data_IF_571855639661
#
_entry.id   IF_571855639661
#
_cell.length_a   1.000
_cell.length_b   1.000
_cell.length_c   1.000
_cell.angle_alpha   90.00
_cell.angle_beta   90.00
_cell.angle_gamma   90.00
#
_symmetry.space_group_name_H-M   'P 1'
#
loop_
_entity.id
_entity.type
_entity.pdbx_description
1 polymer ?
#
# COMPACT_ATOMS: atom_id res chain seq x y z
N UNK A 1 30.28 -43.30 -29.51
CA UNK A 1 29.45 -41.91 -29.80
C UNK A 1 30.67 -40.77 -29.67
N UNK A 2 30.17 -39.71 -30.93
CA UNK A 2 30.74 -38.57 -31.23
C UNK A 2 30.81 -37.63 -30.34
N UNK A 3 31.49 -37.06 -29.86
CA UNK A 3 31.56 -36.09 -28.85
C UNK A 3 31.94 -34.63 -29.94
N UNK A 4 31.47 -33.57 -30.52
CA UNK A 4 32.11 -32.49 -31.71
C UNK A 4 31.64 -31.35 -30.50
N UNK A 5 33.44 -31.01 -30.62
CA UNK A 5 34.00 -29.52 -29.88
C UNK A 5 33.62 -28.44 -30.63
N UNK A 6 32.57 -27.52 -30.75
CA UNK A 6 32.34 -26.05 -31.32
C UNK A 6 33.06 -25.20 -31.15
N UNK A 7 33.92 -24.66 -31.37
CA UNK A 7 35.03 -23.42 -30.86
C UNK A 7 34.19 -22.14 -31.18
N UNK A 8 33.76 -21.39 -30.08
CA UNK A 8 32.93 -20.33 -30.82
C UNK A 8 34.07 -18.64 -30.18
N UNK A 9 34.48 -18.35 -31.07
CA UNK A 9 35.46 -17.40 -30.90
C UNK A 9 35.05 -16.18 -30.21
N UNK A 10 36.16 -15.66 -29.24
CA UNK A 10 35.64 -14.30 -28.46
C UNK A 10 35.88 -12.93 -29.36
N UNK A 11 34.84 -12.81 -29.65
CA UNK A 11 34.75 -11.08 -30.23
C UNK A 11 34.84 -9.81 -29.04
N UNK A 12 36.26 -9.36 -28.64
CA UNK A 12 36.42 -8.22 -28.36
C UNK A 12 36.04 -6.95 -28.59
N UNK A 13 34.99 -6.75 -28.22
CA UNK A 13 34.36 -5.42 -28.46
C UNK A 13 34.93 -4.36 -27.70
N UNK A 14 35.91 -3.45 -27.58
CA UNK A 14 35.90 -2.19 -26.77
C UNK A 14 35.16 -1.30 -27.31
N UNK A 15 34.28 -0.95 -26.41
CA UNK A 15 33.66 0.07 -26.45
C UNK A 15 34.09 1.05 -25.50
N UNK A 16 34.13 2.16 -26.13
CA UNK A 16 34.40 3.69 -25.69
C UNK A 16 33.40 4.50 -24.71
N UNK A 17 34.03 5.01 -23.92
CA UNK A 17 33.02 5.33 -22.44
C UNK A 17 32.60 6.87 -23.28
N UNK A 18 31.37 6.25 -24.12
CA UNK A 18 30.88 7.97 -24.23
C UNK A 18 29.96 7.73 -23.13
N UNK A 19 29.50 8.37 -22.05
CA UNK A 19 28.21 8.29 -21.54
C UNK A 19 27.24 8.78 -22.18
N UNK A 20 26.68 7.74 -22.44
CA UNK A 20 24.72 7.48 -23.53
C UNK A 20 23.98 8.16 -22.22
N UNK A 21 23.49 9.61 -22.58
CA UNK A 21 22.47 9.68 -21.95
C UNK A 21 21.42 8.67 -21.99
N UNK A 22 20.73 8.37 -20.88
CA UNK A 22 19.94 6.81 -21.06
C UNK A 22 18.52 7.63 -21.82
N UNK A 23 17.71 7.03 -22.87
CA UNK A 23 16.89 7.18 -23.48
C UNK A 23 16.21 7.77 -22.43
N UNK A 24 15.54 8.91 -22.45
CA UNK A 24 14.03 9.53 -22.01
C UNK A 24 12.80 8.49 -22.56
N UNK A 25 12.79 7.67 -21.66
CA UNK A 25 11.75 6.57 -21.28
C UNK A 25 10.27 7.03 -21.48
N UNK A 26 10.08 7.62 -22.45
CA UNK A 26 8.28 7.39 -22.63
C UNK A 26 7.53 6.40 -22.81
N UNK A 27 7.67 5.13 -21.73
CA UNK A 27 7.11 3.98 -21.83
C UNK A 27 5.50 3.99 -21.83
N UNK A 28 4.79 4.39 -22.69
CA UNK A 28 3.42 3.94 -22.79
C UNK A 28 3.16 2.55 -22.66
N UNK A 29 2.74 2.17 -21.36
CA UNK A 29 1.98 1.31 -21.19
C UNK A 29 0.74 1.50 -21.23
N UNK A 30 -0.18 1.34 -22.16
CA UNK A 30 -1.47 1.01 -22.61
C UNK A 30 -2.25 0.40 -21.23
N UNK A 31 -2.95 0.87 -20.35
CA UNK A 31 -3.27 0.51 -19.28
C UNK A 31 -2.81 0.74 -18.10
N UNK A 32 -2.27 2.15 -17.49
CA UNK A 32 -1.98 2.83 -16.25
C UNK A 32 -3.37 4.16 -16.29
N UNK A 33 -3.43 4.26 -15.06
CA UNK A 33 -4.11 5.40 -14.80
C UNK A 33 -3.59 6.86 -14.02
N UNK A 34 -2.42 7.17 -15.82
CA UNK A 34 -1.81 8.39 -16.02
C UNK A 34 -2.73 9.63 -15.88
N UNK A 35 -2.55 10.38 -15.18
CA UNK A 35 -2.87 11.67 -14.37
C UNK A 35 -2.36 12.87 -16.35
N UNK A 36 -3.43 12.99 -17.05
CA UNK A 36 -2.62 14.00 -18.20
C UNK A 36 -2.20 15.48 -17.75
N UNK A 37 -1.65 15.49 -19.01
CA UNK A 37 -0.27 17.02 -18.59
C UNK A 37 0.33 17.03 -17.55
N UNK A 38 0.35 16.12 -16.66
CA UNK A 38 0.78 16.18 -15.29
C UNK A 38 2.66 15.04 -15.24
N UNK A 39 3.50 15.87 -14.89
CA UNK A 39 5.26 15.52 -14.90
C UNK A 39 5.26 15.55 -13.30
N UNK A 40 6.53 14.06 -13.38
CA UNK A 40 7.39 14.48 -12.50
C UNK A 40 8.59 14.85 -13.11
N UNK A 41 9.35 15.99 -13.11
CA UNK A 41 10.92 16.11 -13.64
C UNK A 41 11.93 16.29 -12.89
N UNK A 42 13.00 15.10 -12.89
CA UNK A 42 13.89 15.46 -12.06
C UNK A 42 15.33 16.09 -12.89
N UNK A 43 15.55 17.27 -11.92
CA UNK A 43 16.67 18.02 -12.28
C UNK A 43 17.84 18.04 -11.82
N UNK A 44 19.31 18.28 -12.39
CA UNK A 44 20.39 18.80 -11.46
C UNK A 44 20.01 20.11 -10.94
N UNK A 45 21.02 20.29 -10.08
CA UNK A 45 21.07 21.56 -8.72
C UNK A 45 21.01 22.96 -9.54
N UNK A 46 19.93 23.52 -9.12
CA UNK A 46 19.53 24.79 -10.03
C UNK A 46 19.39 26.06 -9.28
N UNK A 47 20.11 26.99 -9.56
CA UNK A 47 19.91 28.77 -8.80
C UNK A 47 18.83 29.11 -8.55
N UNK A 48 18.05 28.97 -7.54
CA UNK A 48 16.78 29.58 -7.49
C UNK A 48 15.57 28.14 -8.00
N UNK A 49 16.17 27.25 -7.53
CA UNK A 49 15.23 25.93 -7.89
C UNK A 49 14.55 25.11 -9.19
N UNK A 50 14.01 23.86 -9.22
CA UNK A 50 13.46 23.54 -10.45
C UNK A 50 12.24 24.18 -10.49
N UNK A 51 11.33 24.62 -9.68
CA UNK A 51 10.31 25.38 -9.93
C UNK A 51 10.07 26.72 -11.20
N UNK A 52 11.34 27.50 -10.39
CA UNK A 52 11.61 28.84 -11.06
C UNK A 52 11.77 28.59 -12.52
N UNK A 53 12.73 27.62 -12.33
CA UNK A 53 13.62 27.26 -13.91
C UNK A 53 12.15 27.09 -14.88
N UNK A 54 11.63 26.45 -14.49
CA UNK A 54 10.27 25.63 -14.66
C UNK A 54 9.67 26.73 -15.53
N UNK A 55 9.05 27.90 -14.91
CA UNK A 55 8.25 29.05 -14.47
C UNK A 55 8.53 29.67 -15.66
N UNK A 56 9.99 30.75 -15.57
CA UNK A 56 10.68 31.13 -16.95
C UNK A 56 10.86 30.74 -18.12
N UNK A 57 11.06 29.50 -17.86
CA UNK A 57 11.22 28.75 -19.57
C UNK A 57 9.43 28.70 -19.94
N UNK A 58 9.01 28.31 -19.04
CA UNK A 58 7.12 28.39 -19.64
C UNK A 58 6.51 30.15 -20.07
N UNK A 59 7.54 30.50 -19.10
CA UNK A 59 6.91 32.27 -19.50
C UNK A 59 7.48 32.42 -21.22
N UNK A 60 8.52 32.05 -20.74
CA UNK A 60 9.40 32.57 -22.50
C UNK A 60 9.28 31.47 -23.53
N UNK A 61 7.86 30.73 -23.29
CA UNK A 61 7.26 29.85 -24.84
C UNK A 61 6.23 29.89 -24.83
N UNK A 62 5.95 30.99 -23.91
CA UNK A 62 4.03 31.20 -24.02
C UNK A 62 3.54 29.93 -23.29
N UNK A 63 3.84 29.43 -22.78
CA UNK A 63 3.43 27.92 -22.29
C UNK A 63 2.44 28.30 -20.77
N UNK A 64 1.48 28.02 -20.39
CA UNK A 64 0.77 28.14 -19.23
C UNK A 64 1.27 26.67 -18.30
N UNK A 65 1.91 27.07 -17.23
CA UNK A 65 1.91 25.76 -16.14
C UNK A 65 1.67 26.04 -14.75
N UNK A 66 1.12 24.63 -14.37
CA UNK A 66 0.72 24.68 -12.81
C UNK A 66 1.76 24.17 -12.04
N UNK A 67 2.72 24.61 -11.09
CA UNK A 67 3.47 23.63 -10.19
C UNK A 67 2.75 22.95 -8.98
N UNK A 68 2.62 21.63 -8.91
CA UNK A 68 2.15 21.17 -7.76
C UNK A 68 2.69 20.77 -6.66
N UNK A 69 4.18 20.41 -6.90
CA UNK A 69 5.41 20.55 -5.94
C UNK A 69 6.84 20.58 -6.58
N UNK A 70 7.96 21.36 -5.66
CA UNK A 70 9.06 21.60 -5.81
C UNK A 70 9.63 20.56 -4.80
N UNK A 71 10.42 19.23 -5.49
CA UNK A 71 11.27 18.59 -4.62
C UNK A 71 12.98 18.92 -4.41
N UNK A 72 13.32 19.06 -3.25
CA UNK A 72 14.76 19.49 -2.88
C UNK A 72 14.96 18.89 -2.01
N UNK A 73 16.09 17.93 -2.40
CA UNK A 73 17.00 17.15 -1.20
C UNK A 73 18.38 16.78 -1.91
N UNK A 74 19.03 15.83 -1.19
CA UNK A 74 19.91 15.59 -1.53
C UNK A 74 19.91 14.10 -2.18
N UNK A 75 18.47 13.26 -2.27
CA UNK A 75 18.28 11.97 -3.23
C UNK A 75 17.84 11.81 -4.19
N UNK A 76 16.74 13.31 -4.59
CA UNK A 76 16.18 13.81 -5.38
C UNK A 76 15.69 15.15 -5.68
N UNK A 77 16.02 15.77 -7.15
CA UNK A 77 15.78 17.20 -6.97
C UNK A 77 14.84 17.42 -7.89
N UNK A 78 13.94 18.32 -8.03
CA UNK A 78 12.67 18.04 -9.14
C UNK A 78 11.60 18.48 -9.10
N UNK A 79 10.92 18.79 -9.65
CA UNK A 79 9.34 19.38 -9.62
C UNK A 79 8.11 18.63 -10.56
N UNK A 80 7.22 18.42 -9.71
CA UNK A 80 5.90 17.90 -10.25
C UNK A 80 4.96 19.54 -10.87
N UNK A 81 5.02 19.15 -12.30
CA UNK A 81 4.46 20.07 -12.81
C UNK A 81 2.99 19.78 -14.14
N UNK A 82 2.22 20.30 -14.16
CA UNK A 82 0.84 20.08 -14.81
C UNK A 82 1.17 21.22 -15.89
N UNK A 83 0.56 20.59 -17.74
CA UNK A 83 1.19 21.87 -18.62
C UNK A 83 -0.57 21.80 -18.55
N UNK A 84 -1.17 22.64 -19.80
CA UNK A 84 -2.36 22.82 -20.65
C UNK A 84 -2.38 21.75 -21.83
N UNK A 85 -1.10 21.73 -22.06
CA UNK A 85 -1.12 20.24 -23.11
C UNK A 85 -0.06 19.35 -23.04
N UNK A 86 -0.47 17.74 -23.11
CA UNK A 86 0.75 16.90 -22.78
C UNK A 86 1.78 17.49 -24.19
N UNK A 87 1.35 17.52 -25.25
CA UNK A 87 2.76 17.69 -26.17
C UNK A 87 3.65 18.93 -25.80
N UNK A 88 3.25 19.66 -25.02
CA UNK A 88 4.73 20.78 -24.64
C UNK A 88 5.46 20.19 -23.52
N UNK A 89 5.67 18.78 -22.93
CA UNK A 89 6.36 18.59 -22.51
C UNK A 89 7.84 18.23 -23.55
N UNK A 90 7.77 18.27 -24.30
CA UNK A 90 8.65 17.33 -25.11
C UNK A 90 9.56 18.76 -25.64
N UNK A 91 9.34 19.88 -25.40
CA UNK A 91 10.36 21.27 -25.57
C UNK A 91 11.24 21.45 -23.82
N UNK A 92 10.51 20.57 -23.01
CA UNK A 92 11.45 20.51 -22.00
C UNK A 92 11.85 19.57 -21.49
N UNK A 93 12.12 18.39 -22.58
CA UNK A 93 12.61 16.72 -22.04
C UNK A 93 14.23 17.39 -22.85
N UNK A 94 14.41 17.82 -23.24
CA UNK A 94 15.70 18.02 -24.15
C UNK A 94 16.40 19.51 -23.29
N UNK A 95 15.80 19.90 -22.50
CA UNK A 95 16.28 20.79 -21.22
C UNK A 95 17.87 20.09 -20.84
N UNK A 96 18.98 21.09 -20.74
CA UNK A 96 20.27 20.16 -20.40
C UNK A 96 20.37 20.27 -18.53
N UNK A 97 19.38 21.02 -18.15
CA UNK A 97 19.02 20.49 -17.09
C UNK A 97 18.06 19.56 -16.09
N UNK A 98 17.74 18.78 -17.24
CA UNK A 98 16.89 17.73 -16.99
C UNK A 98 17.23 16.18 -17.17
N UNK A 99 17.45 15.70 -16.16
CA UNK A 99 17.88 14.37 -16.05
C UNK A 99 17.06 13.16 -16.69
N UNK A 100 15.51 13.26 -16.25
CA UNK A 100 14.91 12.02 -16.27
C UNK A 100 13.08 12.64 -16.45
N UNK A 101 12.07 12.22 -16.79
CA UNK A 101 10.66 12.59 -16.73
C UNK A 101 10.13 11.58 -16.62
N UNK A 102 9.33 11.45 -15.47
CA UNK A 102 7.83 10.58 -15.54
C UNK A 102 6.71 10.99 -15.81
N UNK A 103 5.54 10.51 -16.35
CA UNK A 103 4.14 10.87 -16.09
C UNK A 103 3.67 10.96 -14.59
N UNK A 104 2.62 11.77 -14.10
CA UNK A 104 2.11 11.37 -12.72
C UNK A 104 0.98 10.48 -12.84
N UNK A 105 1.21 9.11 -11.98
CA UNK A 105 -0.05 8.18 -11.70
C UNK A 105 -0.83 8.40 -10.87
N UNK A 106 -1.80 7.94 -10.84
CA UNK A 106 -2.99 7.65 -10.12
C UNK A 106 -2.69 6.35 -9.00
N UNK A 107 -2.59 6.08 -7.75
CA UNK A 107 -2.17 5.59 -7.05
C UNK A 107 -3.20 5.02 -6.69
N UNK A 108 -4.34 3.66 -6.93
CA UNK A 108 -5.23 2.99 -6.02
C UNK A 108 -5.40 3.29 -4.56
N UNK A 109 -6.52 3.89 -4.09
CA UNK A 109 -6.37 3.62 -2.38
C UNK A 109 -6.59 1.93 -2.32
N UNK A 110 -6.02 1.78 -0.85
CA UNK A 110 -5.99 0.49 -0.44
C UNK A 110 -7.80 0.12 -0.24
N UNK A 111 -7.62 -1.09 -0.66
CA UNK A 111 -9.72 -1.92 -0.49
C UNK A 111 -9.46 -2.11 0.93
N UNK A 112 -10.10 -1.64 1.58
CA UNK A 112 -10.81 -2.07 3.00
C UNK A 112 -11.92 -3.12 2.88
N UNK A 113 -11.37 -4.47 3.93
CA UNK A 113 -12.84 -5.07 4.24
C UNK A 113 -13.11 -4.34 5.50
N UNK A 114 -14.24 -3.25 4.93
CA UNK A 114 -15.18 -2.48 6.14
C UNK A 114 -16.15 -3.73 6.57
N UNK A 115 -15.79 -3.71 8.08
CA UNK A 115 -17.12 -4.04 9.03
C UNK A 115 -16.53 -5.67 9.51
N UNK A 116 -15.21 -5.96 9.77
CA UNK A 116 -14.83 -6.99 10.62
C UNK A 116 -15.00 -6.46 12.08
N UNK A 117 -16.39 -7.01 13.06
CA UNK A 117 -16.53 -6.67 14.03
C UNK A 117 -16.98 -8.44 15.04
N UNK A 118 -15.85 -8.70 15.37
CA UNK A 118 -16.13 -10.24 16.05
C UNK A 118 -16.89 -9.74 17.42
N UNK A 119 -18.35 -9.94 18.01
CA UNK A 119 -19.01 -9.88 18.57
C UNK A 119 -18.30 -11.11 19.72
N UNK A 120 -17.76 -11.26 21.02
CA UNK A 120 -17.95 -12.27 21.72
C UNK A 120 -17.41 -13.72 21.92
N UNK A 121 -16.40 -13.73 22.48
CA UNK A 121 -15.97 -15.35 23.13
C UNK A 121 -14.36 -14.96 23.43
N UNK A 122 -14.25 -15.72 24.76
CA UNK A 122 -13.21 -15.76 25.47
C UNK A 122 -11.93 -16.38 24.56
N UNK A 123 -10.94 -15.60 23.06
CA UNK A 123 -10.06 -16.37 22.25
C UNK A 123 -8.81 -16.40 22.69
N UNK A 124 -8.25 -17.14 23.27
CA UNK A 124 -6.89 -17.61 23.54
C UNK A 124 -6.14 -16.92 21.91
N UNK A 125 -5.59 -15.48 21.77
CA UNK A 125 -4.85 -15.31 20.03
C UNK A 125 -3.78 -16.28 20.87
N UNK A 126 -3.32 -17.44 19.65
CA UNK A 126 -2.25 -17.79 19.85
C UNK A 126 -1.15 -16.94 18.82
N UNK A 127 -0.57 -15.92 19.43
CA UNK A 127 0.34 -14.67 18.40
C UNK A 127 1.14 -15.49 17.24
N UNK A 128 0.10 -16.66 16.72
CA UNK A 128 1.41 -17.65 15.56
C UNK A 128 1.93 -16.56 14.07
N UNK A 129 1.20 -15.46 14.04
CA UNK A 129 2.33 -14.46 13.13
C UNK A 129 3.71 -13.97 13.75
N UNK A 130 3.76 -13.77 14.84
CA UNK A 130 4.93 -13.69 16.27
C UNK A 130 5.70 -14.73 15.97
N UNK A 131 5.34 -16.16 16.27
CA UNK A 131 5.81 -17.43 16.18
C UNK A 131 6.22 -17.66 15.12
N UNK A 132 5.53 -17.42 14.10
CA UNK A 132 6.10 -17.76 12.62
C UNK A 132 6.94 -17.05 11.76
N UNK A 133 6.77 -15.88 12.21
CA UNK A 133 8.42 -14.56 12.11
C UNK A 133 9.21 -14.59 13.14
N UNK A 134 8.86 -15.22 14.29
CA UNK A 134 10.36 -15.27 15.38
C UNK A 134 10.01 -14.18 15.93
N UNK A 135 9.19 -13.43 15.85
CA UNK A 135 9.32 -11.95 16.78
C UNK A 135 8.98 -12.10 18.58
N UNK A 136 7.89 -13.27 18.72
CA UNK A 136 7.95 -13.57 20.07
C UNK A 136 9.22 -14.15 20.53
N UNK A 137 10.38 -14.64 19.77
CA UNK A 137 11.46 -15.18 20.60
C UNK A 137 12.62 -13.61 20.63
N UNK A 138 12.47 -12.75 19.55
CA UNK A 138 13.32 -11.70 19.74
C UNK A 138 12.64 -10.81 21.19
N UNK A 139 11.33 -10.63 21.63
CA UNK A 139 10.61 -10.32 22.30
C UNK A 139 11.09 -10.75 24.34
N UNK A 140 11.07 -12.00 23.92
CA UNK A 140 11.53 -13.07 25.27
C UNK A 140 12.63 -13.13 25.59
N UNK A 141 13.28 -13.22 24.24
CA UNK A 141 14.66 -13.91 24.62
C UNK A 141 15.97 -12.64 24.66
N UNK A 142 15.84 -11.78 23.36
CA UNK A 142 16.44 -10.31 23.25
C UNK A 142 15.80 -9.36 24.06
N UNK A 143 14.30 -9.29 24.67
CA UNK A 143 14.03 -7.69 24.97
C UNK A 143 13.54 -7.30 24.19
N UNK A 144 14.01 -6.94 22.92
CA UNK A 144 13.76 -6.09 21.86
C UNK A 144 12.55 -5.89 21.32
N UNK A 145 12.13 -4.29 21.19
CA UNK A 145 10.85 -4.15 21.01
C UNK A 145 10.60 -2.55 20.18
N UNK A 146 11.75 -2.36 19.77
CA UNK A 146 11.79 -0.96 18.92
C UNK A 146 12.50 0.23 19.47
N UNK A 147 12.53 0.06 20.63
CA UNK A 147 13.46 1.31 21.20
C UNK A 147 14.26 2.60 20.09
N UNK A 148 14.01 3.42 19.91
CA UNK A 148 14.95 3.79 19.93
C UNK A 148 14.70 3.97 18.16
N UNK A 149 13.89 3.21 17.52
CA UNK A 149 13.59 3.24 16.00
C UNK A 149 12.90 4.15 15.86
N UNK A 150 12.84 4.88 14.95
CA UNK A 150 11.59 5.90 13.87
C UNK A 150 11.31 4.76 12.98
N UNK A 151 9.87 4.74 13.20
CA UNK A 151 9.40 4.04 11.36
C UNK A 151 8.10 4.96 10.69
N UNK A 152 8.47 5.07 9.58
CA UNK A 152 7.24 6.19 8.94
C UNK A 152 6.38 5.09 8.49
N UNK A 153 4.92 5.35 8.45
CA UNK A 153 3.84 4.97 7.80
C UNK A 153 3.24 6.07 6.64
N UNK A 154 3.76 5.79 5.45
CA UNK A 154 3.79 6.28 4.74
C UNK A 154 1.73 5.88 3.94
N UNK A 155 0.84 6.56 4.49
CA UNK A 155 -0.55 5.27 4.20
C UNK A 155 -1.82 6.84 4.51
N UNK A 156 -2.97 6.30 4.60
CA UNK A 156 -4.25 6.82 4.62
C UNK A 156 -4.76 7.79 5.96
N UNK A 157 -3.35 7.88 6.85
CA UNK A 157 -2.95 8.77 8.22
C UNK A 157 -3.54 7.31 9.11
N UNK A 158 -3.38 8.05 10.27
CA UNK A 158 -3.37 7.58 11.90
C UNK A 158 -4.29 7.80 12.04
N UNK A 159 -5.64 6.79 13.07
CA UNK A 159 -6.16 7.68 14.32
C UNK A 159 -5.02 7.75 15.28
N UNK A 160 -4.62 8.45 15.91
CA UNK A 160 -3.30 8.36 16.72
C UNK A 160 -4.06 8.35 18.14
N UNK A 161 -5.26 9.01 18.06
CA UNK A 161 -6.25 8.86 19.10
C UNK A 161 -6.57 7.39 19.85
N UNK A 162 -6.38 6.55 18.97
CA UNK A 162 -6.29 4.88 19.50
C UNK A 162 -5.53 4.96 20.66
N UNK A 163 -5.71 4.44 21.58
CA UNK A 163 -5.15 4.08 22.99
C UNK A 163 -4.06 3.12 22.88
N UNK A 164 -3.84 2.39 21.93
CA UNK A 164 -3.17 0.97 21.76
C UNK A 164 -1.95 1.78 21.01
N UNK A 165 -2.04 3.38 20.91
CA UNK A 165 -0.71 4.64 20.35
C UNK A 165 -0.52 5.39 21.44
N UNK A 166 -1.36 5.18 22.47
CA UNK A 166 -1.22 6.43 23.74
C UNK A 166 -1.84 7.44 23.52
N UNK A 167 -3.02 7.58 22.54
CA UNK A 167 -4.10 8.57 22.03
C UNK A 167 -2.99 10.39 21.99
N UNK A 168 -1.99 10.48 21.06
CA UNK A 168 -1.28 11.40 21.94
C UNK A 168 -0.75 11.45 20.16
N UNK A 169 -0.64 13.00 19.33
CA UNK A 169 0.07 13.38 18.69
C UNK A 169 1.16 14.44 18.89
N UNK A 170 2.37 14.29 18.47
CA UNK A 170 3.78 15.22 18.79
C UNK A 170 3.89 15.97 19.92
N UNK A 171 3.77 15.64 21.05
CA UNK A 171 3.88 16.00 22.02
C UNK A 171 5.27 14.89 22.82
N UNK A 172 5.34 15.41 24.04
CA UNK A 172 6.74 14.20 24.71
C UNK A 172 6.23 13.60 25.09
N UNK A 173 6.76 12.27 24.83
CA UNK A 173 6.26 10.88 24.86
C UNK A 173 5.50 10.02 24.06
N UNK A 174 4.77 11.30 23.40
CA UNK A 174 4.01 10.24 22.19
C UNK A 174 4.61 9.39 21.60
N UNK A 175 3.80 8.35 21.23
CA UNK A 175 4.25 7.35 20.16
C UNK A 175 4.28 7.67 18.81
N UNK A 176 3.14 8.47 18.55
CA UNK A 176 2.96 9.22 16.72
C UNK A 176 3.78 10.38 17.30
N UNK A 177 4.81 10.74 16.94
CA UNK A 177 5.96 11.86 17.09
C UNK A 177 6.19 12.96 15.81
N UNK A 178 5.78 12.03 14.60
CA UNK A 178 6.35 12.38 13.57
C UNK A 178 5.17 12.91 12.60
N UNK A 179 4.84 13.47 11.20
CA UNK A 179 3.89 13.15 10.37
C UNK A 179 3.11 14.71 9.78
N UNK A 180 2.72 14.38 8.43
CA UNK A 180 2.17 15.35 7.74
C UNK A 180 0.72 14.78 7.13
N UNK A 181 0.11 15.58 6.73
CA UNK A 181 -1.02 15.47 5.59
C UNK A 181 -0.49 16.17 4.39
N UNK A 182 -0.58 15.26 3.37
CA UNK A 182 -0.46 15.83 1.85
C UNK A 182 -1.54 16.54 1.49
N UNK A 183 -2.85 16.03 1.60
CA UNK A 183 -4.02 15.99 0.87
C UNK A 183 -5.18 16.15 1.38
N UNK A 184 -5.28 16.40 3.25
CA UNK A 184 -6.66 16.72 3.70
C UNK A 184 -7.59 15.84 3.12
N UNK A 185 -9.01 15.79 4.02
CA UNK A 185 -9.78 14.78 4.40
C UNK A 185 -10.53 14.91 2.41
N UNK A 186 -10.67 16.09 2.33
CA UNK A 186 -11.76 16.49 1.10
C UNK A 186 -10.76 15.46 -0.35
N UNK A 187 -9.76 15.64 -0.01
CA UNK A 187 -9.00 14.75 -1.40
C UNK A 187 -9.69 13.47 -2.01
N UNK A 188 -9.55 13.26 -2.92
CA UNK A 188 -10.76 12.07 -3.63
C UNK A 188 -10.10 12.23 -5.47
N UNK A 189 -10.77 10.82 -6.33
CA UNK A 189 -10.77 10.91 -7.74
C UNK A 189 -11.31 12.23 -8.10
N UNK A 190 -12.65 12.58 -7.50
CA UNK A 190 -13.37 13.75 -7.50
C UNK A 190 -13.17 14.67 -7.10
N UNK A 191 -12.42 15.16 -6.32
CA UNK A 191 -11.62 16.27 -5.83
C UNK A 191 -10.23 15.97 -6.19
N UNK A 192 -9.57 16.29 -6.68
CA UNK A 192 -7.93 15.72 -6.67
C UNK A 192 -6.80 16.79 -6.38
N UNK A 193 -8.01 17.84 -6.10
CA UNK A 193 -7.15 19.25 -5.19
C UNK A 193 -6.36 19.11 -3.94
N UNK A 194 -5.36 18.72 -3.34
CA UNK A 194 -5.04 18.33 -1.83
C UNK A 194 -4.54 19.71 -1.37
N UNK A 195 -5.06 19.47 -0.12
CA UNK A 195 -5.20 20.31 1.24
C UNK A 195 -4.29 20.50 2.40
N UNK A 196 -3.20 20.04 1.81
CA UNK A 196 -2.14 19.81 3.03
C UNK A 196 -2.23 20.53 4.26
N UNK A 197 -1.52 19.82 5.41
CA UNK A 197 -1.66 20.14 6.72
C UNK A 197 -0.94 19.48 7.78
N UNK A 198 -0.84 20.10 9.01
CA UNK A 198 0.39 19.42 9.89
C UNK A 198 0.05 18.30 10.62
N UNK A 199 -1.40 17.34 10.77
CA UNK A 199 -1.74 16.64 11.39
C UNK A 199 -2.94 15.19 10.16
N UNK A 200 -1.79 14.08 10.53
CA UNK A 200 -1.88 12.76 9.32
C UNK A 200 -3.27 12.77 10.13
N UNK A 201 -4.36 12.93 10.77
CA UNK A 201 -5.48 12.56 11.81
C UNK A 201 -6.47 11.84 10.61
N UNK A 202 -6.15 10.19 11.03
CA UNK A 202 -7.45 9.62 10.26
C UNK A 202 -8.81 9.51 11.04
N UNK A 203 -9.58 10.45 11.01
CA UNK A 203 -10.54 10.35 11.73
C UNK A 203 -11.67 10.50 11.01
N UNK A 204 -11.37 9.09 10.04
CA UNK A 204 -12.39 8.92 8.91
C UNK A 204 -12.50 7.49 8.66
N UNK A 205 -13.27 6.51 8.27
CA UNK A 205 -13.47 4.73 7.90
C UNK A 205 -12.43 4.55 6.67
N UNK A 206 -11.13 5.64 6.43
CA UNK A 206 -10.03 4.86 5.62
C UNK A 206 -9.62 4.07 6.30
N UNK A 207 -8.74 3.88 7.47
CA UNK A 207 -8.74 3.37 8.65
C UNK A 207 -7.57 2.14 8.24
N UNK A 208 -6.77 2.75 6.70
CA UNK A 208 -5.82 0.99 6.43
C UNK A 208 -4.49 1.73 7.25
N UNK A 209 -4.00 2.84 7.08
CA UNK A 209 -2.91 3.60 7.90
C UNK A 209 -2.83 3.01 9.64
N UNK A 210 -4.16 3.26 9.94
CA UNK A 210 -3.95 2.61 11.25
C UNK A 210 -4.51 0.86 11.86
N UNK A 211 -4.34 0.60 11.04
CA UNK A 211 -4.52 -1.23 10.77
C UNK A 211 -2.56 -1.46 10.40
N UNK A 212 -2.05 -0.85 9.68
CA UNK A 212 -0.80 -0.62 9.08
C UNK A 212 -0.21 -0.59 10.40
N UNK A 213 0.08 0.66 11.06
CA UNK A 213 0.72 1.37 12.14
C UNK A 213 0.30 0.04 13.43
N UNK A 214 -0.56 -0.48 13.81
CA UNK A 214 -1.04 -1.13 14.28
C UNK A 214 -0.55 -2.38 14.69
N UNK A 215 0.00 -3.27 13.13
CA UNK A 215 0.52 -4.15 13.16
C UNK A 215 2.33 -3.91 13.64
N UNK A 216 2.39 -2.67 13.09
CA UNK A 216 4.28 -2.18 13.23
C UNK A 216 4.12 -2.17 14.72
N UNK A 217 3.21 -1.57 15.47
CA UNK A 217 3.52 -0.78 16.71
C UNK A 217 2.37 -0.73 17.64
N UNK A 218 1.21 -0.97 17.52
CA UNK A 218 0.23 -1.04 18.66
C UNK A 218 0.64 -1.81 19.97
N UNK A 219 0.42 -1.53 21.27
CA UNK A 219 0.19 -1.72 22.08
C UNK A 219 -0.91 -2.15 22.99
N UNK A 220 -2.06 -2.52 22.55
CA UNK A 220 -3.19 -3.38 23.14
C UNK A 220 -3.19 -3.79 24.43
N UNK A 221 -2.55 -4.53 24.70
CA UNK A 221 -2.03 -5.63 25.96
C UNK A 221 -2.67 -5.06 27.46
N UNK A 222 -3.06 -3.83 27.65
CA UNK A 222 -3.48 -2.94 28.82
C UNK A 222 -4.67 -2.34 28.42
N UNK A 223 -5.37 -2.31 27.34
CA UNK A 223 -6.55 -1.97 27.12
C UNK A 223 -7.95 -2.56 27.62
N UNK A 224 -8.92 -1.83 28.33
CA UNK A 224 -9.92 -2.19 28.43
C UNK A 224 -11.77 -1.65 28.17
N UNK A 225 -10.84 -0.42 27.55
CA UNK A 225 -11.94 0.16 26.56
C UNK A 225 -11.64 1.32 25.89
N UNK A 226 -12.37 1.05 24.48
CA UNK A 226 -13.01 -0.42 24.28
C UNK A 226 -11.93 -1.35 24.10
N UNK A 227 -12.41 -2.34 24.84
CA UNK A 227 -11.59 -3.59 24.82
C UNK A 227 -11.33 -4.10 23.50
N UNK A 228 -10.16 -4.92 23.09
CA UNK A 228 -9.89 -5.62 21.82
C UNK A 228 -10.57 -6.68 22.52
N UNK A 229 -10.55 -7.42 21.28
CA UNK A 229 -11.62 -8.68 21.30
C UNK A 229 -10.76 -10.01 21.92
N UNK A 230 -9.41 -9.15 22.33
CA UNK A 230 -8.05 -10.20 22.96
C UNK A 230 -6.98 -9.24 22.76
N UNK A 231 -6.45 -9.08 24.21
CA UNK A 231 -5.34 -8.30 23.99
C UNK A 231 -4.17 -9.22 22.96
N UNK A 232 -3.42 -7.64 22.37
CA UNK A 232 -2.58 -7.48 20.95
C UNK A 232 -1.52 -6.98 21.12
N UNK A 233 -0.20 -7.17 20.98
CA UNK A 233 0.63 -6.32 20.64
C UNK A 233 1.58 -6.35 19.54
N UNK A 234 2.09 -5.03 18.60
CA UNK A 234 2.56 -5.25 17.39
C UNK A 234 4.31 -5.33 17.21
N UNK A 235 4.86 -5.53 16.53
CA UNK A 235 5.72 -6.23 16.35
C UNK A 235 7.05 -5.46 17.10
N UNK A 236 7.09 -4.03 17.10
CA UNK A 236 7.99 -2.79 17.50
C UNK A 236 7.17 -1.81 18.91
N UNK A 237 6.74 -2.30 19.38
CA UNK A 237 5.66 -1.59 20.37
C UNK A 237 6.32 -0.53 21.45
N UNK A 238 7.71 -0.28 20.65
CA UNK A 238 8.79 0.95 21.65
C UNK A 238 8.76 1.61 20.91
N UNK A 239 8.74 1.48 19.07
CA UNK A 239 9.18 2.14 18.03
C UNK A 239 8.82 4.16 17.96
N UNK A 240 9.41 4.72 17.78
CA UNK A 240 8.36 6.26 17.33
C UNK A 240 7.80 5.81 16.18
N UNK A 241 6.87 6.43 15.79
CA UNK A 241 5.86 6.31 14.69
C UNK A 241 5.90 7.84 14.01
N UNK A 242 6.25 7.61 12.59
CA UNK A 242 5.63 8.93 11.93
C UNK A 242 4.63 8.63 10.69
N UNK A 243 3.51 9.11 11.16
CA UNK A 243 2.18 9.42 10.05
C UNK A 243 2.20 10.22 8.98
N UNK A 244 2.82 9.55 7.47
CA UNK A 244 2.58 10.63 6.52
C UNK A 244 1.22 10.20 5.44
N UNK A 245 0.37 11.40 5.52
CA UNK A 245 -0.78 10.41 5.02
C UNK A 245 -1.01 11.19 3.63
N UNK A 246 -1.34 10.41 3.21
CA UNK A 246 -0.91 10.58 1.14
C UNK A 246 -2.78 10.06 0.76
N UNK A 247 -3.56 9.86 1.55
CA UNK A 247 -5.38 9.82 1.33
C UNK A 247 -5.91 10.78 1.47
N UNK A 248 -7.21 11.48 1.49
CA UNK A 248 -8.33 11.83 1.32
C UNK A 248 -9.43 10.77 2.08
N UNK A 249 -10.61 11.17 2.83
CA UNK A 249 -11.10 10.43 3.74
C UNK A 249 -12.50 9.19 2.56
N UNK A 250 -12.04 9.78 1.46
CA UNK A 250 -12.53 8.79 0.49
C UNK A 250 -11.42 7.20 -0.05
N UNK A 251 -10.40 7.62 0.62
CA UNK A 251 -9.16 6.68 0.32
C UNK A 251 -9.73 5.84 -1.07
N UNK A 252 -9.76 6.47 -1.62
CA UNK A 252 -10.18 5.88 -3.29
C UNK A 252 -8.61 5.74 -4.32
N UNK A 253 -8.18 7.12 -4.07
CA UNK A 253 -6.72 7.16 -4.58
C UNK A 253 -5.98 7.93 -4.23
N UNK A 254 -4.63 8.57 -4.89
CA UNK A 254 -3.32 9.20 -4.89
C UNK A 254 -2.81 9.51 -5.93
N UNK A 255 -1.82 10.19 -5.95
CA UNK A 255 -1.37 10.54 -7.23
C UNK A 255 0.66 10.00 -6.64
N UNK A 256 1.56 9.84 -7.55
CA UNK A 256 3.03 9.47 -7.25
C UNK A 256 3.98 10.53 -6.92
N UNK A 257 3.26 11.78 -7.32
CA UNK A 257 4.35 13.32 -6.87
C UNK A 257 3.81 13.22 -5.59
N UNK A 258 2.63 12.86 -4.95
CA UNK A 258 2.43 13.18 -3.53
C UNK A 258 3.00 12.14 -2.78
N UNK A 259 3.29 10.72 -3.43
CA UNK A 259 4.09 9.59 -2.59
C UNK A 259 5.47 10.00 -2.77
N UNK A 260 6.19 10.60 -3.51
CA UNK A 260 7.36 11.36 -3.61
C UNK A 260 7.93 12.12 -2.84
N UNK A 261 6.65 13.02 -2.61
CA UNK A 261 7.13 14.25 -1.14
C UNK A 261 6.80 13.42 0.17
N UNK A 262 5.63 12.17 0.07
CA UNK A 262 5.89 11.57 1.44
C UNK A 262 7.46 11.34 1.77
N UNK A 263 7.72 10.31 0.48
CA UNK A 263 9.26 9.88 1.41
C UNK A 263 9.99 10.52 1.21
N UNK A 264 10.30 11.92 0.96
CA UNK A 264 11.10 12.78 1.25
C UNK A 264 11.20 13.22 2.10
N UNK A 265 10.04 13.36 3.03
CA UNK A 265 9.53 13.81 4.10
C UNK A 265 9.59 12.98 5.20
N UNK A 266 9.33 11.69 5.03
CA UNK A 266 9.73 10.31 6.09
C UNK A 266 11.38 10.54 5.74
N UNK A 267 12.10 10.57 5.08
CA UNK A 267 13.49 10.36 4.88
C UNK A 267 14.07 12.00 5.62
N UNK A 268 13.81 13.33 5.43
CA UNK A 268 14.14 14.67 6.46
C UNK A 268 13.53 14.60 7.64
N UNK A 269 12.60 13.62 8.09
CA UNK A 269 12.45 13.79 9.59
C UNK A 269 13.20 12.75 10.25
N UNK A 270 14.13 11.76 9.54
CA UNK A 270 14.88 11.00 9.87
C UNK A 270 14.18 9.47 10.31
N UNK A 271 13.12 9.10 9.31
CA UNK A 271 12.80 7.94 9.50
C UNK A 271 13.82 6.73 9.60
N UNK A 272 13.76 5.71 10.20
CA UNK A 272 15.15 4.66 10.25
C UNK A 272 14.62 3.57 9.05
N UNK A 273 13.12 3.59 9.15
CA UNK A 273 12.85 2.20 8.30
C UNK A 273 11.14 3.52 8.20
N UNK A 274 10.78 3.04 6.53
CA UNK A 274 10.10 3.81 5.67
C UNK A 274 8.73 2.67 5.58
N UNK A 275 7.94 2.25 5.62
CA UNK A 275 6.95 1.38 5.27
C UNK A 275 5.74 2.09 4.53
N UNK A 276 5.93 1.00 3.91
CA UNK A 276 4.70 1.90 2.47
C UNK A 276 3.65 0.50 2.24
N UNK A 277 2.45 0.23 2.75
CA UNK A 277 1.65 -0.31 2.25
C UNK A 277 0.75 -0.42 0.89
N UNK A 278 1.29 0.55 -0.02
CA UNK A 278 0.46 0.90 -1.23
C UNK A 278 1.33 0.96 -2.03
N UNK A 279 0.70 1.01 -3.28
CA UNK A 279 1.40 0.72 -4.49
C UNK A 279 0.11 0.57 -6.15
N UNK A 280 1.19 0.99 -7.01
CA UNK A 280 -0.04 0.35 -8.21
C UNK A 280 0.67 -0.56 -8.79
N UNK A 281 -0.26 -1.68 -9.51
CA UNK A 281 0.02 -2.39 -10.65
C UNK A 281 1.34 -1.71 -11.34
N UNK A 282 2.66 -2.18 -11.03
CA UNK A 282 3.76 -2.05 -12.27
C UNK A 282 5.04 -2.94 -11.87
N UNK A 283 5.56 -3.82 -13.15
CA UNK A 283 6.38 -4.35 -12.40
C UNK A 283 8.12 -3.91 -12.84
N UNK A 284 8.34 -2.77 -12.59
CA UNK A 284 9.11 -1.69 -13.45
C UNK A 284 9.59 -1.37 -12.28
N UNK A 285 11.47 -1.56 -12.42
CA UNK A 285 12.46 -0.85 -11.06
C UNK A 285 12.44 0.66 -11.75
N UNK A 286 12.15 1.14 -12.75
CA UNK A 286 12.37 2.61 -13.36
C UNK A 286 11.43 3.59 -13.47
N UNK A 287 10.30 3.01 -12.16
CA UNK A 287 9.17 3.83 -12.19
C UNK A 287 10.15 5.02 -10.73
N UNK A 288 9.46 6.37 -10.63
CA UNK A 288 10.35 7.40 -10.18
C UNK A 288 10.34 6.91 -8.49
N UNK A 289 9.27 6.48 -7.94
CA UNK A 289 9.34 5.74 -6.51
C UNK A 289 9.81 4.75 -6.16
N UNK A 290 9.78 3.72 -7.03
CA UNK A 290 10.80 2.88 -6.70
C UNK A 290 12.34 3.26 -6.78
N UNK A 291 12.99 3.55 -7.65
CA UNK A 291 14.48 5.02 -7.89
C UNK A 291 14.68 5.81 -6.63
N UNK A 292 13.63 6.14 -5.93
CA UNK A 292 13.54 7.17 -4.94
C UNK A 292 13.65 5.66 -3.52
N UNK A 293 13.38 5.06 -3.73
CA UNK A 293 13.16 3.83 -2.45
C UNK A 293 14.88 3.42 -2.65
N UNK A 294 15.00 3.13 -3.75
CA UNK A 294 16.64 2.79 -3.56
C UNK A 294 17.73 3.64 -2.83
N UNK A 295 17.29 4.60 -3.48
CA UNK A 295 18.56 6.15 -2.81
C UNK A 295 18.07 5.90 -1.90
N UNK A 296 16.70 6.02 -1.30
CA UNK A 296 16.97 6.46 0.07
C UNK A 296 17.46 4.93 1.26
N UNK A 297 17.06 3.51 0.74
CA UNK A 297 18.17 2.68 0.85
C UNK A 297 19.51 2.42 0.84
N UNK A 298 20.21 3.55 0.26
CA UNK A 298 21.42 3.89 -0.01
C UNK A 298 22.09 4.94 1.04
N UNK A 299 20.75 5.37 1.40
CA UNK A 299 21.22 6.78 2.63
C UNK A 299 21.11 6.00 3.81
N UNK A 300 20.88 4.73 3.95
CA UNK A 300 20.38 4.31 5.38
C UNK A 300 19.15 4.20 5.36
N UNK A 301 18.16 4.52 4.95
CA UNK A 301 16.85 4.38 5.27
C UNK A 301 16.43 3.08 5.07
N UNK A 302 15.58 2.12 5.90
CA UNK A 302 15.38 0.70 5.47
C UNK A 302 13.93 0.76 4.55
N UNK A 303 13.61 0.81 3.40
CA UNK A 303 12.45 1.06 2.62
C UNK A 303 11.70 -0.47 2.16
N UNK A 304 10.38 -0.64 2.96
CA UNK A 304 9.59 -2.04 3.07
C UNK A 304 8.36 -1.63 2.74
N UNK A 305 7.94 -2.14 1.19
CA UNK A 305 7.19 -1.73 0.63
C UNK A 305 6.19 -3.55 0.15
N UNK A 306 5.05 -3.44 0.16
CA UNK A 306 4.02 -4.13 -0.40
C UNK A 306 4.23 -4.73 -1.58
N UNK A 307 4.36 -5.87 -2.11
CA UNK A 307 4.13 -6.22 -3.61
C UNK A 307 2.58 -6.13 -4.54
N UNK A 308 1.57 -5.77 -3.18
CA UNK A 308 0.86 -6.30 -3.83
C UNK A 308 -0.64 -7.43 -4.16
N UNK A 309 -1.90 -7.19 -4.01
CA UNK A 309 -2.76 -8.06 -3.79
C UNK A 309 -3.39 -8.79 -4.83
N UNK A 310 -2.29 -8.41 -6.57
CA UNK A 310 -2.91 -9.11 -7.93
C UNK A 310 -1.83 -9.93 -8.32
N UNK A 311 -1.49 -11.11 -7.60
CA UNK A 311 -0.41 -12.12 -7.71
C UNK A 311 -1.75 -13.36 -8.86
N UNK A 312 -2.97 -13.16 -8.56
CA UNK A 312 -3.99 -13.61 -9.53
C UNK A 312 -3.75 -13.29 -11.01
N UNK A 313 -3.49 -12.19 -11.62
CA UNK A 313 -3.56 -11.47 -12.80
C UNK A 313 -1.85 -11.47 -13.06
N UNK A 314 -1.00 -12.55 -13.12
CA UNK A 314 0.69 -13.09 -13.80
C UNK A 314 1.16 -12.50 -12.67
N UNK A 315 2.52 -13.15 -13.25
CA UNK A 315 3.96 -12.70 -12.70
C UNK A 315 4.79 -11.58 -12.78
N UNK A 316 4.21 -10.61 -13.90
CA UNK A 316 4.56 -9.32 -14.03
C UNK A 316 3.81 -8.19 -13.45
N UNK A 317 3.15 -8.41 -12.33
CA UNK A 317 2.15 -7.43 -11.83
C UNK A 317 2.54 -6.94 -10.45
N UNK A 318 4.33 -7.27 -10.26
CA UNK A 318 4.37 -6.57 -9.29
C UNK A 318 4.21 -5.29 -9.00
N UNK A 319 3.63 -4.51 -7.55
CA UNK A 319 3.60 -3.30 -7.28
C UNK A 319 5.31 -2.25 -7.39
N UNK A 320 4.52 -1.09 -7.34
CA UNK A 320 5.86 -0.09 -7.62
C UNK A 320 4.89 0.81 -6.51
N UNK A 321 5.71 1.17 -4.94
CA UNK A 321 7.00 1.12 -5.29
C UNK A 321 8.33 -0.54 -5.22
N UNK A 322 7.22 -1.45 -4.74
CA UNK A 322 8.16 -2.82 -3.70
C UNK A 322 8.96 -3.05 -5.28
N UNK A 323 8.96 -3.24 -6.16
CA UNK A 323 9.73 -3.07 -7.38
C UNK A 323 11.46 -2.65 -7.32
N UNK A 324 11.42 -1.78 -6.27
CA UNK A 324 12.75 -1.50 -5.98
C UNK A 324 13.74 -2.11 -6.34
N UNK A 325 15.13 -1.76 -6.07
CA UNK A 325 15.84 -2.76 -6.25
C UNK A 325 17.30 -2.77 -5.11
N UNK A 326 16.87 -1.85 -3.91
CA UNK A 326 17.64 -1.98 -2.81
C UNK A 326 16.96 -1.73 -1.45
N UNK A 327 15.17 -1.53 -1.97
CA UNK A 327 14.55 -1.61 -0.63
C UNK A 327 13.93 -3.09 -0.95
N UNK A 328 12.63 -3.47 0.15
CA UNK A 328 12.47 -4.72 0.73
C UNK A 328 10.98 -4.75 -0.04
N UNK A 329 10.34 -5.30 -1.04
CA UNK A 329 9.71 -6.13 -1.90
C UNK A 329 8.87 -7.00 -0.59
N UNK A 330 7.37 -7.12 -0.40
CA UNK A 330 7.15 -8.10 0.62
C UNK A 330 5.60 -8.66 0.27
N UNK A 331 6.05 -10.07 -0.02
CA UNK A 331 4.92 -10.67 -0.18
C UNK A 331 4.15 -11.19 0.90
N UNK A 332 2.31 -11.33 0.54
CA UNK A 332 1.97 -12.47 1.74
C UNK A 332 1.91 -13.99 1.73
N UNK A 333 1.50 -14.26 3.01
CA UNK A 333 1.52 -15.64 3.21
C UNK A 333 0.29 -15.97 4.12
N UNK A 334 -0.09 -17.17 4.17
CA UNK A 334 -1.36 -17.19 5.02
C UNK A 334 -0.61 -17.79 6.69
N UNK A 335 -1.60 -17.58 7.41
CA UNK A 335 -0.77 -17.40 8.66
C UNK A 335 -1.07 -19.06 9.12
N UNK A 336 -0.60 -20.01 10.57
CA UNK A 336 -0.98 -21.23 10.38
C UNK A 336 -2.01 -21.25 11.36
N UNK A 337 -2.74 -20.29 11.77
CA UNK A 337 -4.06 -20.27 11.96
C UNK A 337 -5.00 -18.99 11.47
N UNK A 338 -6.27 -18.68 11.28
CA UNK A 338 -7.61 -17.77 10.97
C UNK A 338 -8.40 -17.53 12.43
N UNK A 339 -8.28 -16.65 12.51
CA UNK A 339 -9.72 -16.36 13.44
C UNK A 339 -11.57 -16.34 12.47
N UNK A 340 -11.69 -17.58 12.98
CA UNK A 340 -13.09 -18.38 12.33
C UNK A 340 -14.37 -17.80 13.51
N UNK A 341 -15.40 -18.38 12.49
CA UNK A 341 -16.69 -18.22 13.27
C UNK A 341 -16.99 -19.48 13.56
N UNK A 342 -17.34 -19.84 14.45
CA UNK A 342 -17.97 -21.63 14.98
C UNK A 342 -19.22 -21.82 14.62
N UNK A 343 -19.48 -22.85 13.69
CA UNK A 343 -21.00 -23.70 13.57
C UNK A 343 -20.70 -24.70 14.22
N UNK A 344 -21.47 -25.03 14.63
CA UNK A 344 -21.41 -26.51 15.10
C UNK A 344 -22.76 -27.46 15.08
N UNK A 345 -22.57 -28.55 14.33
CA UNK A 345 -23.89 -29.78 13.81
C UNK A 345 -24.34 -30.20 15.56
N UNK A 346 -25.09 -31.23 15.23
CA UNK A 346 -26.06 -31.91 16.44
C UNK A 346 -25.45 -32.68 16.90
N UNK A 347 -24.49 -33.32 16.19
CA UNK A 347 -23.09 -33.91 16.79
C UNK A 347 -22.04 -33.52 17.41
N UNK A 348 -22.08 -31.81 17.47
CA UNK A 348 -21.22 -30.44 18.24
C UNK A 348 -19.68 -30.86 17.23
N UNK A 349 -19.94 -31.56 16.27
CA UNK A 349 -18.65 -31.62 15.48
C UNK A 349 -18.90 -30.14 15.54
N UNK A 350 -17.23 -29.10 14.86
CA UNK A 350 -16.90 -27.53 14.89
C UNK A 350 -16.70 -27.48 13.33
N UNK A 351 -17.70 -26.43 12.78
CA UNK A 351 -16.83 -25.83 11.47
C UNK A 351 -16.83 -24.39 11.60
N UNK A 352 -15.65 -24.08 11.27
CA UNK A 352 -14.96 -22.93 10.97
C UNK A 352 -15.93 -21.82 9.60
N UNK A 353 -16.03 -20.79 10.12
CA UNK A 353 -16.57 -19.91 8.67
C UNK A 353 -15.74 -18.46 8.68
N UNK A 354 -16.08 -17.84 8.05
CA UNK A 354 -15.80 -16.47 7.36
C UNK A 354 -16.93 -15.87 6.87
N UNK A 355 -17.67 -14.40 7.02
CA UNK A 355 -18.51 -13.82 6.77
C UNK A 355 -18.30 -12.94 5.83
N UNK A 356 -18.89 -12.96 4.43
CA UNK A 356 -18.81 -11.84 3.59
C UNK A 356 -19.34 -10.47 4.27
N UNK A 357 -18.72 -9.57 3.99
CA UNK A 357 -18.63 -8.07 5.02
C UNK A 357 -20.04 -7.42 4.34
N UNK A 358 -20.06 -7.62 3.22
CA UNK A 358 -21.19 -7.12 2.45
C UNK A 358 -22.84 -7.70 2.42
N UNK A 359 -22.51 -8.69 4.13
CA UNK A 359 -23.92 -9.46 4.03
C UNK A 359 -24.21 -9.26 5.43
N UNK A 360 -23.79 -8.09 6.31
CA UNK A 360 -24.38 -7.77 7.41
C UNK A 360 -23.60 -8.43 9.07
N UNK A 361 -22.68 -8.79 8.95
CA UNK A 361 -21.83 -10.06 10.09
C UNK A 361 -21.84 -11.09 9.75
N UNK A 362 -21.54 -11.85 11.29
CA UNK A 362 -21.58 -13.30 11.16
C UNK A 362 -23.49 -13.52 11.40
N UNK A 363 -23.11 -14.70 11.30
CA UNK A 363 -24.98 -15.50 11.50
C UNK A 363 -24.96 -15.02 13.27
N UNK A 364 -26.33 -14.78 13.39
CA UNK A 364 -26.77 -14.69 14.75
C UNK A 364 -26.60 -15.92 15.23
N UNK A 365 -26.75 -16.03 16.90
CA UNK A 365 -26.41 -17.60 17.59
C UNK A 365 -28.55 -17.97 17.66
N UNK A 366 -28.16 -18.71 16.51
CA UNK A 366 -29.37 -19.74 15.81
C UNK A 366 -29.19 -20.95 15.30
N UNK A 367 -30.09 -21.81 15.70
CA UNK A 367 -30.49 -22.74 14.97
C UNK A 367 -30.85 -22.88 13.56
N UNK A 368 -30.21 -23.01 12.52
CA UNK A 368 -30.68 -23.26 11.13
C UNK A 368 -30.55 -24.60 10.01
N UNK A 369 -31.29 -25.38 9.47
CA UNK A 369 -31.37 -26.20 8.57
C UNK A 369 -30.18 -25.98 7.49
N UNK A 370 -29.19 -26.32 7.35
CA UNK A 370 -28.37 -26.35 6.30
C UNK A 370 -28.64 -27.27 5.22
N UNK A 371 -28.28 -26.43 4.39
CA UNK A 371 -29.02 -27.20 2.81
C UNK A 371 -28.49 -27.41 1.88
N UNK A 372 -27.61 -28.00 1.10
CA UNK A 372 -26.67 -27.94 -0.32
C UNK A 372 -28.06 -27.94 -1.27
N UNK A 373 -27.46 -26.49 -2.56
CA UNK A 373 -28.63 -26.22 -3.57
C UNK A 373 -28.37 -27.49 -4.74
N UNK A 374 -26.78 -27.76 -4.88
CA UNK A 374 -27.23 -28.43 -5.75
C UNK A 374 -25.69 -29.93 -5.95
N UNK A 375 -25.70 -30.56 -4.84
CA UNK A 375 -25.13 -32.03 -4.56
C UNK A 375 -24.41 -32.36 -5.93
N UNK A 376 -25.45 -32.41 -7.04
CA UNK A 376 -25.29 -33.26 -8.04
C UNK A 376 -24.05 -32.75 -9.38
N UNK A 377 -24.57 -31.01 -9.44
CA UNK A 377 -24.14 -29.91 -10.51
C UNK A 377 -23.02 -29.04 -9.76
N UNK A 378 -21.76 -29.19 -9.20
CA UNK A 378 -20.65 -28.77 -8.24
C UNK A 378 -20.67 -27.00 -9.08
N UNK A 379 -20.48 -27.13 -10.20
CA UNK A 379 -20.26 -26.49 -11.06
C UNK A 379 -20.89 -24.89 -11.31
N UNK A 380 -22.10 -25.13 -11.31
CA UNK A 380 -23.17 -24.40 -11.59
C UNK A 380 -24.04 -24.07 -10.54
N UNK A 381 -23.40 -24.80 -8.80
CA UNK A 381 -24.08 -24.81 -7.82
C UNK A 381 -24.56 -23.45 -7.82
N UNK A 382 -25.69 -22.64 -8.06
CA UNK A 382 -26.73 -21.50 -7.80
C UNK A 382 -25.75 -20.13 -8.34
N UNK A 383 -25.57 -20.33 -9.70
CA UNK A 383 -25.09 -19.33 -10.78
C UNK A 383 -26.50 -18.62 -11.51
N UNK A 384 -27.34 -20.34 -11.80
CA UNK A 384 -28.84 -19.32 -12.37
C UNK A 384 -30.01 -19.42 -11.85
N UNK A 385 -30.10 -20.58 -10.99
CA UNK A 385 -31.23 -20.92 -9.89
C UNK A 385 -30.93 -21.54 -9.01
N UNK A 386 -31.80 -21.70 -7.50
CA UNK A 386 -32.13 -22.26 -6.95
C UNK A 386 -33.38 -23.55 -6.58
N UNK A 387 -32.09 -24.96 -6.41
CA UNK A 387 -32.87 -26.20 -6.09
C UNK A 387 -33.76 -26.23 -5.05
N UNK A 388 -33.44 -25.69 -4.03
CA UNK A 388 -33.42 -25.72 -2.59
C UNK A 388 -34.33 -24.32 -2.38
N UNK A 389 -35.55 -24.18 -1.07
CA UNK A 389 -35.78 -23.05 -0.51
C UNK A 389 -35.32 -22.31 0.25
N UNK A 390 -35.04 -21.12 0.35
CA UNK A 390 -34.11 -20.51 1.15
C UNK A 390 -34.90 -20.36 2.51
N UNK A 391 -36.19 -20.24 2.62
CA UNK A 391 -36.43 -19.66 3.41
C UNK A 391 -36.31 -20.32 4.91
N UNK A 392 -35.49 -19.65 5.79
CA UNK A 392 -35.32 -20.08 7.41
C UNK A 392 -33.82 -20.71 7.45
N UNK A 393 -33.47 -21.41 5.98
CA UNK A 393 -32.45 -22.47 5.67
C UNK A 393 -30.89 -21.32 5.78
N UNK A 394 -30.03 -21.82 6.01
CA UNK A 394 -28.34 -21.78 5.43
C UNK A 394 -27.81 -22.75 3.91
N UNK A 395 -27.82 -21.97 3.30
CA UNK A 395 -27.59 -22.47 1.86
C UNK A 395 -25.82 -22.94 1.73
N UNK A 396 -25.22 -23.72 1.64
CA UNK A 396 -24.22 -24.16 0.80
C UNK A 396 -24.18 -24.41 -0.53
N UNK A 397 -23.06 -23.68 -1.34
CA UNK A 397 -22.79 -23.42 -2.45
C UNK A 397 -21.34 -23.91 -2.52
N UNK A 398 -21.18 -24.77 -3.59
CA UNK A 398 -19.67 -25.10 -3.86
C UNK A 398 -19.19 -23.52 -4.56
N UNK A 399 -17.88 -23.39 -4.61
CA UNK A 399 -16.84 -22.24 -5.23
C UNK A 399 -17.24 -22.16 -6.53
N UNK A 400 -17.13 -22.99 -7.35
CA UNK A 400 -16.83 -23.38 -8.40
C UNK A 400 -16.61 -22.87 -10.08
N UNK A 401 -16.14 -22.67 -10.77
CA UNK A 401 -15.45 -21.63 -11.64
C UNK A 401 -16.74 -20.58 -12.51
N UNK A 402 -18.01 -21.19 -12.28
CA UNK A 402 -19.10 -20.74 -13.38
C UNK A 402 -18.85 -19.16 -12.80
N UNK A 403 -19.74 -19.02 -11.70
CA UNK A 403 -19.93 -17.52 -10.96
C UNK A 403 -19.37 -17.29 -9.56
N UNK A 404 -18.99 -16.57 -9.49
CA UNK A 404 -18.65 -15.27 -8.10
C UNK A 404 -19.49 -15.59 -7.27
N UNK A 405 -19.55 -15.68 -5.68
CA UNK A 405 -20.23 -15.71 -4.37
C UNK A 405 -21.02 -14.26 -4.39
N UNK A 406 -21.16 -13.30 -5.25
CA UNK A 406 -22.05 -12.48 -5.09
C UNK A 406 -23.39 -12.39 -6.19
N UNK A 407 -23.10 -13.78 -7.03
CA UNK A 407 -24.24 -13.95 -7.94
C UNK A 407 -24.81 -15.07 -7.07
N UNK A 408 -24.34 -16.48 -6.27
CA UNK A 408 -25.03 -16.69 -5.80
C UNK A 408 -25.48 -16.91 -4.45
N UNK A 409 -25.05 -15.46 -3.57
CA UNK A 409 -25.81 -15.22 -2.77
C UNK A 409 -26.89 -14.16 -3.07
N UNK A 410 -26.87 -13.90 -4.35
CA UNK A 410 -28.30 -12.74 -4.60
C UNK A 410 -29.29 -13.56 -5.32
N UNK A 411 -28.96 -15.01 -5.23
CA UNK A 411 -30.51 -15.93 -5.44
C UNK A 411 -30.84 -16.62 -4.22
N UNK A 412 -30.26 -16.53 -2.81
CA UNK A 412 -30.53 -16.77 -1.41
C UNK A 412 -31.27 -15.50 -0.96
#
# INVERSE_FOLDING_TARGET
MKITIISMAICLLVVSNTEAVAPIHFNRAAGRDVIHNCYIVEMSELAGGPSRHFQVKAEGKGHSIRVHQEYTSNVFQGVSVEFQNDADIKEYVNDPHVKAVWPVHKIPGPRLMKNYKPEGGNRSISYDAHILTGVDRVHKELGFRGKGVKIGVIDTGIYWKHPAFGACYKTKGCRIAYGYDFVGDNFSSANPNPQPDSDPFDNCSAGHGTHTAGIIGANAMHITKPAPIAPFVGVAPEATIGAYRIFGCAADSTRSDIVIQAMLRAAADKMDIISMSIGENSGWSEEVDAILASRLTKQGHIVVISMGNNGGNGFFLGNSPGTTTDGFGVGSIDNLQTFEYLISDEAKNQYGYLYGVKFGGPFPNITAEIVVNNPTAVDDDGCTKLNVNPKGKVIIFSLGPACGTAVKCGLA
#
